data_IF_163038097486
#
_entry.id   IF_163038097486
#
_cell.length_a   1.000
_cell.length_b   1.000
_cell.length_c   1.000
_cell.angle_alpha   90.00
_cell.angle_beta   90.00
_cell.angle_gamma   90.00
#
_symmetry.space_group_name_H-M   'P 1'
#
loop_
_entity.id
_entity.type
_entity.pdbx_description
1 polymer ?
#
# COMPACT_ATOMS: atom_id res chain seq x y z
N UNK A 1 -25.59 -15.32 -19.12
CA UNK A 1 -24.50 -16.34 -18.91
C UNK A 1 -23.12 -16.24 -17.84
N UNK A 2 -22.47 -14.80 -18.07
CA UNK A 2 -21.68 -14.81 -17.10
C UNK A 2 -21.62 -14.82 -15.34
N UNK A 3 -22.77 -14.38 -15.32
CA UNK A 3 -23.26 -14.05 -13.78
C UNK A 3 -23.39 -15.78 -13.01
N UNK A 4 -23.95 -16.54 -13.74
CA UNK A 4 -23.98 -18.15 -13.44
C UNK A 4 -22.96 -19.10 -13.16
N UNK A 5 -22.00 -17.83 -14.06
CA UNK A 5 -20.15 -18.75 -13.72
C UNK A 5 -19.56 -18.59 -12.75
N UNK A 6 -19.33 -17.10 -12.43
CA UNK A 6 -19.03 -16.38 -11.04
C UNK A 6 -19.88 -16.93 -9.90
N UNK A 7 -20.79 -17.18 -9.60
CA UNK A 7 -21.51 -17.69 -8.41
C UNK A 7 -21.22 -19.15 -8.58
N UNK A 8 -21.09 -20.39 -9.43
CA UNK A 8 -20.45 -20.98 -9.15
C UNK A 8 -18.90 -21.36 -8.52
N UNK A 9 -18.41 -20.14 -8.82
CA UNK A 9 -16.83 -20.65 -8.37
C UNK A 9 -17.13 -20.00 -7.41
N UNK A 10 -17.68 -18.85 -6.36
CA UNK A 10 -17.67 -19.31 -4.94
C UNK A 10 -18.24 -20.26 -4.37
N UNK A 11 -19.14 -20.62 -4.91
CA UNK A 11 -19.92 -21.71 -3.91
C UNK A 11 -18.81 -22.87 -4.18
N UNK A 12 -17.80 -23.45 -4.88
CA UNK A 12 -17.26 -24.25 -5.22
C UNK A 12 -15.73 -24.30 -4.08
N UNK A 13 -15.50 -22.93 -4.57
CA UNK A 13 -14.23 -22.72 -3.31
C UNK A 13 -14.73 -22.66 -1.70
N UNK A 14 -16.42 -22.14 -1.25
CA UNK A 14 -16.64 -22.40 -0.43
C UNK A 14 -16.84 -23.50 0.35
N UNK A 15 -17.65 -24.56 -0.69
CA UNK A 15 -17.91 -25.92 -0.11
C UNK A 15 -16.66 -27.08 -0.21
N UNK A 16 -15.74 -26.12 -0.61
CA UNK A 16 -14.25 -27.18 -1.10
C UNK A 16 -13.11 -26.50 0.68
N UNK A 17 -13.62 -25.14 0.72
CA UNK A 17 -12.78 -24.92 2.42
C UNK A 17 -13.14 -25.69 3.63
N UNK A 18 -14.61 -25.63 3.62
CA UNK A 18 -15.62 -26.23 4.87
C UNK A 18 -15.37 -27.53 4.75
N UNK A 19 -15.75 -28.42 3.31
CA UNK A 19 -15.55 -29.45 3.84
C UNK A 19 -13.99 -30.34 4.21
N UNK A 20 -13.28 -29.43 3.37
CA UNK A 20 -11.53 -29.76 3.92
C UNK A 20 -11.72 -29.68 5.67
N UNK A 21 -11.92 -28.73 5.97
CA UNK A 21 -12.22 -28.52 7.58
C UNK A 21 -13.16 -29.53 8.14
N UNK A 22 -14.08 -29.72 7.67
CA UNK A 22 -14.99 -30.79 8.61
C UNK A 22 -14.33 -32.01 8.41
N UNK A 23 -13.84 -32.76 7.28
CA UNK A 23 -13.20 -33.78 8.12
C UNK A 23 -11.46 -33.58 8.38
N UNK A 24 -11.04 -32.53 8.67
CA UNK A 24 -9.71 -32.54 9.28
C UNK A 24 -10.18 -32.69 11.09
N UNK A 25 -11.57 -32.18 11.28
CA UNK A 25 -11.68 -31.83 12.54
C UNK A 25 -12.19 -33.70 13.15
N UNK A 26 -12.52 -34.35 12.36
CA UNK A 26 -12.46 -35.54 12.71
C UNK A 26 -11.11 -36.36 12.75
N UNK A 27 -10.64 -35.99 11.46
CA UNK A 27 -9.13 -36.79 11.20
C UNK A 27 -7.86 -36.50 11.82
N UNK A 28 -8.20 -35.33 12.68
CA UNK A 28 -6.90 -34.75 14.14
C UNK A 28 -6.87 -34.94 15.07
N UNK A 29 -8.06 -35.57 15.21
CA UNK A 29 -8.60 -35.87 16.70
C UNK A 29 -7.19 -36.78 17.09
N UNK A 30 -6.32 -36.73 18.01
CA UNK A 30 -5.77 -37.73 18.62
C UNK A 30 -6.56 -39.23 19.57
N UNK A 31 -6.32 -40.05 18.97
CA UNK A 31 -7.02 -41.73 19.48
C UNK A 31 -5.97 -41.71 20.43
N UNK A 32 -6.94 -41.86 21.06
CA UNK A 32 -6.19 -42.70 22.98
C UNK A 32 -5.40 -43.68 22.50
N UNK A 33 -5.43 -44.68 21.74
CA UNK A 33 -4.10 -45.99 20.98
C UNK A 33 -2.84 -44.90 20.49
N UNK A 34 -2.70 -44.21 20.39
CA UNK A 34 -1.20 -43.35 19.69
C UNK A 34 -0.58 -42.95 20.87
N UNK A 35 -1.71 -42.83 22.26
CA UNK A 35 -0.75 -42.41 23.08
C UNK A 35 0.27 -43.38 24.15
N UNK A 36 -0.19 -44.62 23.85
CA UNK A 36 0.77 -45.89 23.76
C UNK A 36 1.57 -46.21 22.94
N UNK A 37 2.09 -45.63 22.21
CA UNK A 37 3.07 -45.50 21.07
C UNK A 37 3.79 -44.90 21.37
N UNK A 38 3.74 -43.85 22.47
CA UNK A 38 4.91 -42.53 22.52
C UNK A 38 5.19 -41.85 21.28
N UNK A 39 3.89 -41.96 20.24
CA UNK A 39 4.49 -41.25 18.99
C UNK A 39 4.40 -39.66 18.92
N UNK A 40 3.25 -38.83 20.06
CA UNK A 40 2.43 -37.80 19.73
C UNK A 40 2.58 -37.37 20.78
N UNK A 41 2.76 -35.37 20.99
CA UNK A 41 2.45 -34.54 22.27
C UNK A 41 0.72 -34.80 22.21
N UNK A 42 0.42 -34.50 23.62
CA UNK A 42 -0.89 -34.33 23.88
C UNK A 42 -1.10 -32.85 23.77
N UNK A 43 -1.72 -32.53 22.76
CA UNK A 43 -1.91 -31.18 22.67
C UNK A 43 -3.62 -31.42 22.61
N UNK A 44 -4.22 -31.59 24.30
CA UNK A 44 -5.58 -31.03 24.39
C UNK A 44 -6.54 -30.63 23.40
N UNK A 45 -5.48 -29.60 22.89
CA UNK A 45 -6.29 -28.30 21.67
C UNK A 45 -5.54 -28.55 20.80
N UNK A 46 -5.82 -28.67 19.70
CA UNK A 46 -5.47 -28.26 18.16
C UNK A 46 -4.47 -27.39 18.04
N UNK A 47 -3.60 -26.56 17.90
CA UNK A 47 -3.10 -25.13 18.15
C UNK A 47 -2.77 -25.36 16.33
N UNK A 48 -2.18 -26.28 15.78
CA UNK A 48 -2.04 -25.89 14.81
C UNK A 48 -2.97 -26.48 13.69
N UNK A 49 -3.69 -27.35 13.91
CA UNK A 49 -5.01 -26.83 13.20
C UNK A 49 -5.70 -25.73 13.18
N UNK A 50 -6.12 -25.52 14.49
CA UNK A 50 -6.65 -23.43 14.62
C UNK A 50 -5.77 -22.51 13.73
N UNK A 51 -4.37 -22.92 13.97
CA UNK A 51 -3.54 -22.07 12.55
C UNK A 51 -4.19 -21.75 11.44
N UNK A 52 -4.16 -23.29 11.07
CA UNK A 52 -4.09 -23.53 9.72
C UNK A 52 -5.42 -23.18 9.34
N UNK A 53 -6.77 -23.02 10.32
CA UNK A 53 -8.21 -22.63 10.35
C UNK A 53 -8.10 -21.40 10.17
N UNK A 54 -7.51 -20.61 10.88
CA UNK A 54 -7.24 -19.13 10.71
C UNK A 54 -6.72 -18.53 9.11
N UNK A 55 -5.27 -19.11 8.75
CA UNK A 55 -5.12 -19.04 7.43
C UNK A 55 -5.87 -18.85 6.42
N UNK A 56 -6.58 -20.56 6.31
CA UNK A 56 -7.24 -20.44 5.34
C UNK A 56 -9.04 -20.09 5.25
N UNK A 57 -9.03 -20.12 6.18
CA UNK A 57 -10.99 -19.42 6.36
C UNK A 57 -10.71 -17.76 6.30
N UNK A 58 -9.60 -17.45 7.25
CA UNK A 58 -9.10 -16.12 7.09
C UNK A 58 -8.87 -15.48 5.56
N UNK A 59 -8.10 -15.80 5.04
CA UNK A 59 -7.81 -15.60 3.59
C UNK A 59 -9.07 -16.28 2.25
N UNK A 60 -9.69 -16.90 2.68
CA UNK A 60 -10.79 -17.12 2.15
C UNK A 60 -12.13 -15.62 2.12
N UNK A 61 -12.13 -15.48 3.66
CA UNK A 61 -13.31 -14.32 4.14
C UNK A 61 -12.43 -13.04 3.57
N UNK A 62 -11.08 -12.68 3.54
CA UNK A 62 -10.59 -11.38 2.89
C UNK A 62 -11.26 -11.08 1.45
N UNK A 63 -10.74 -12.53 0.59
CA UNK A 63 -11.50 -12.74 -0.94
C UNK A 63 -13.19 -11.94 -1.00
N UNK A 64 -13.83 -12.61 0.60
CA UNK A 64 -15.38 -12.56 0.02
C UNK A 64 -15.21 -11.04 0.39
N UNK A 65 -15.21 -10.55 1.42
CA UNK A 65 -14.68 -8.85 1.62
C UNK A 65 -14.61 -8.11 0.67
N UNK A 66 -13.64 -8.41 0.11
CA UNK A 66 -13.43 -7.73 -1.07
C UNK A 66 -13.66 -7.89 -2.61
N UNK A 67 -14.63 -8.91 -3.20
CA UNK A 67 -16.05 -8.79 -4.01
C UNK A 67 -16.74 -8.08 -3.50
N UNK A 68 -17.11 -7.43 -2.34
CA UNK A 68 -18.22 -6.71 -2.06
C UNK A 68 -18.02 -5.13 -1.44
N UNK A 69 -17.01 -4.29 -2.25
CA UNK A 69 -16.24 -3.13 -1.86
C UNK A 69 -17.28 -2.00 -1.27
N UNK A 70 -18.83 -2.24 -1.49
CA UNK A 70 -19.76 -0.54 -1.65
C UNK A 70 -20.74 -1.30 -0.26
N UNK A 71 -20.56 -2.11 0.54
CA UNK A 71 -21.21 -2.72 1.87
C UNK A 71 -21.52 -1.26 2.46
N UNK A 72 -21.33 -1.82 4.02
CA UNK A 72 -21.03 -1.32 5.25
C UNK A 72 -20.51 -1.27 6.19
N UNK A 73 -19.44 -2.03 5.52
CA UNK A 73 -18.42 -2.35 6.52
C UNK A 73 -17.13 -1.80 6.77
N UNK A 74 -16.43 -2.02 7.90
CA UNK A 74 -15.33 -0.40 8.60
C UNK A 74 -14.61 -0.32 7.23
N UNK A 75 -14.32 -1.53 6.87
CA UNK A 75 -13.30 -1.31 5.66
C UNK A 75 -13.38 -0.99 4.19
N UNK A 76 -14.86 -0.99 3.98
CA UNK A 76 -15.24 -0.72 2.67
C UNK A 76 -15.36 0.53 2.40
N UNK A 77 -15.35 1.21 0.97
CA UNK A 77 -15.41 2.57 0.40
C UNK A 77 -16.75 3.44 0.46
N UNK A 78 -15.97 4.21 1.60
CA UNK A 78 -16.85 5.91 2.10
C UNK A 78 -17.57 6.08 0.76
N UNK A 79 -18.52 5.54 -0.31
CA UNK A 79 -19.20 6.21 -1.08
C UNK A 79 -20.02 7.38 -0.96
N UNK A 80 -20.72 7.57 0.40
CA UNK A 80 -21.48 8.85 0.36
C UNK A 80 -20.64 9.77 0.41
N UNK A 81 -19.23 9.59 1.40
CA UNK A 81 -18.07 10.68 1.83
C UNK A 81 -18.05 11.17 0.49
N UNK A 82 -18.16 10.46 -0.61
CA UNK A 82 -17.12 10.58 -1.79
C UNK A 82 -17.82 11.52 -2.61
N UNK A 83 -19.70 10.80 -2.45
CA UNK A 83 -20.23 11.69 -3.30
C UNK A 83 -20.69 13.22 -2.90
N UNK A 84 -20.95 13.09 -1.61
CA UNK A 84 -21.32 14.53 -0.73
C UNK A 84 -19.67 15.62 -1.21
N UNK A 85 -18.90 15.09 -0.93
CA UNK A 85 -17.67 15.87 -1.50
C UNK A 85 -17.54 16.55 -2.98
N UNK A 86 -17.85 15.13 -3.65
CA UNK A 86 -17.33 15.61 -5.13
C UNK A 86 -18.74 16.52 -5.54
N UNK A 87 -20.07 16.04 -5.22
CA UNK A 87 -20.77 17.34 -5.57
C UNK A 87 -20.68 18.91 -5.27
N UNK A 88 -20.22 18.52 -4.03
CA UNK A 88 -19.71 20.09 -2.99
C UNK A 88 -18.40 21.04 -4.00
N UNK A 89 -17.48 20.38 -4.00
CA UNK A 89 -16.77 20.44 -5.23
C UNK A 89 -16.97 21.24 -6.48
N UNK A 90 -17.26 19.82 -7.11
CA UNK A 90 -18.06 20.65 -8.37
C UNK A 90 -18.54 21.71 -8.37
N UNK A 91 -19.75 22.02 -7.54
CA UNK A 91 -20.33 23.18 -7.52
C UNK A 91 -19.33 24.73 -7.07
N UNK A 92 -18.71 24.17 -6.21
CA UNK A 92 -18.06 25.01 -5.87
C UNK A 92 -16.72 25.69 -6.97
N UNK A 93 -16.21 24.47 -7.69
CA UNK A 93 -15.59 25.15 -9.01
C UNK A 93 -16.62 25.69 -9.63
N UNK A 94 -17.79 25.57 -10.62
CA UNK A 94 -18.18 25.84 -11.17
C UNK A 94 -19.16 27.54 -10.41
N UNK A 95 -19.80 27.40 -9.53
CA UNK A 95 -20.08 28.78 -9.40
C UNK A 95 -19.14 29.67 -8.53
N UNK A 96 -18.36 29.20 -7.53
CA UNK A 96 -17.35 30.07 -6.56
C UNK A 96 -16.59 30.47 -7.35
N UNK A 97 -15.48 29.32 -7.80
CA UNK A 97 -14.60 29.33 -8.75
C UNK A 97 -14.15 30.43 -9.79
N UNK A 98 -15.31 30.37 -10.56
CA UNK A 98 -15.72 30.28 -11.90
C UNK A 98 -16.17 32.05 -11.96
N UNK A 99 -16.84 32.65 -10.77
CA UNK A 99 -17.30 33.46 -10.62
C UNK A 99 -16.54 34.60 -9.80
N UNK A 100 -15.50 33.97 -9.26
CA UNK A 100 -14.36 35.09 -8.83
C UNK A 100 -13.74 35.58 -9.48
N UNK A 101 -13.15 36.83 -9.49
CA UNK A 101 -11.96 37.38 -10.29
C UNK A 101 -10.93 36.88 -9.49
N UNK A 102 -9.85 36.74 -10.91
CA UNK A 102 -8.83 35.94 -11.07
C UNK A 102 -8.01 36.58 -10.05
N UNK A 103 -6.60 36.36 -9.18
CA UNK A 103 -5.95 37.12 -8.59
C UNK A 103 -5.10 37.27 -9.59
N UNK A 104 -4.44 38.74 -9.33
CA UNK A 104 -3.63 39.29 -9.75
C UNK A 104 -2.32 38.86 -9.72
N UNK A 105 -1.94 39.07 -11.49
CA UNK A 105 -0.71 38.13 -11.31
C UNK A 105 0.32 39.02 -11.28
N UNK A 106 0.81 38.38 -10.22
CA UNK A 106 2.29 38.41 -9.23
C UNK A 106 3.33 37.32 -9.87
N UNK A 107 4.38 38.18 -10.33
CA UNK A 107 5.59 37.48 -10.36
C UNK A 107 6.08 36.99 -9.02
N UNK A 108 6.46 35.36 -9.31
CA UNK A 108 6.95 34.86 -7.83
C UNK A 108 8.26 34.87 -7.62
N UNK A 109 8.21 34.13 -6.09
CA UNK A 109 9.91 34.05 -6.22
C UNK A 109 10.68 33.95 -6.60
N UNK A 110 10.37 33.04 -8.13
CA UNK A 110 11.93 32.47 -8.84
C UNK A 110 12.18 33.27 -10.22
N UNK A 111 10.55 33.88 -10.17
CA UNK A 111 10.77 34.71 -11.64
C UNK A 111 11.50 36.44 -11.36
N UNK A 112 11.08 36.38 -9.92
CA UNK A 112 11.84 37.89 -9.10
C UNK A 112 13.41 37.52 -9.23
N UNK A 113 14.20 36.47 -9.77
CA UNK A 113 15.65 35.96 -9.03
C UNK A 113 16.15 35.11 -10.31
N UNK A 114 15.38 35.35 -11.83
CA UNK A 114 15.75 34.68 -12.81
C UNK A 114 17.40 34.95 -13.27
N UNK A 115 17.71 36.14 -13.14
CA UNK A 115 19.37 36.10 -12.92
C UNK A 115 20.19 35.76 -12.22
N UNK A 116 19.69 34.90 -11.21
CA UNK A 116 20.48 34.89 -9.83
C UNK A 116 20.53 33.23 -10.09
N UNK A 117 21.49 32.57 -9.25
CA UNK A 117 21.50 31.00 -9.29
C UNK A 117 20.04 30.51 -8.45
N UNK A 118 19.24 29.68 -9.45
CA UNK A 118 17.96 29.68 -8.94
C UNK A 118 18.46 28.15 -7.48
N UNK A 119 18.13 28.55 -6.77
CA UNK A 119 18.06 28.25 -5.43
C UNK A 119 17.39 27.30 -5.41
N UNK A 120 17.50 25.65 -4.83
CA UNK A 120 16.54 24.60 -4.81
C UNK A 120 15.35 25.05 -3.52
N UNK A 121 14.08 24.33 -3.63
CA UNK A 121 13.59 24.60 -2.71
C UNK A 121 13.52 24.19 -1.56
N UNK A 122 12.76 25.06 -0.64
CA UNK A 122 13.63 24.90 0.95
C UNK A 122 12.84 23.49 1.65
N UNK A 123 14.41 22.79 2.38
CA UNK A 123 13.83 21.45 2.41
C UNK A 123 13.80 22.12 4.77
N UNK A 124 12.81 21.32 5.12
CA UNK A 124 12.42 21.49 5.94
C UNK A 124 13.62 20.16 6.99
N UNK A 125 14.46 20.31 8.57
CA UNK A 125 14.91 19.84 9.18
C UNK A 125 14.68 18.22 8.92
N UNK A 126 13.81 17.99 8.78
CA UNK A 126 13.33 16.44 8.77
C UNK A 126 13.34 16.19 7.21
N UNK A 127 12.87 16.60 6.36
CA UNK A 127 12.74 16.79 4.85
C UNK A 127 14.39 16.37 4.83
N UNK A 128 14.93 17.22 5.06
CA UNK A 128 16.39 16.90 4.45
C UNK A 128 16.99 15.90 4.85
N UNK A 129 16.60 15.37 6.01
CA UNK A 129 17.47 13.42 6.40
C UNK A 129 16.75 12.28 5.58
N UNK A 130 15.28 12.52 4.70
CA UNK A 130 14.52 11.92 3.87
C UNK A 130 16.05 11.68 2.66
N UNK A 131 16.62 10.20 2.66
CA UNK A 131 17.01 9.99 1.26
C UNK A 131 16.72 10.02 -0.42
N UNK A 132 17.27 11.65 -0.25
CA UNK A 132 17.34 11.92 -1.95
C UNK A 132 18.02 11.23 -2.89
N UNK A 133 16.84 10.26 -3.35
CA UNK A 133 17.39 9.73 -4.55
C UNK A 133 17.89 10.64 -5.69
N UNK A 134 19.49 10.53 -6.01
CA UNK A 134 19.62 11.74 -7.05
C UNK A 134 18.85 11.45 -8.48
N UNK A 135 18.29 12.33 -9.10
CA UNK A 135 17.49 12.07 -10.19
C UNK A 135 17.81 10.84 -11.06
N UNK A 136 17.05 9.53 -11.24
CA UNK A 136 17.24 8.87 -12.01
C UNK A 136 17.39 9.42 -13.43
N UNK A 137 18.65 9.33 -14.25
CA UNK A 137 18.61 9.51 -15.68
C UNK A 137 18.28 8.56 -16.21
N UNK A 138 17.19 8.10 -17.00
CA UNK A 138 17.09 6.94 -17.57
C UNK A 138 18.24 6.69 -18.67
N UNK A 139 19.56 7.04 -18.80
CA UNK A 139 20.45 6.55 -19.76
C UNK A 139 21.52 7.21 -18.60
N UNK A 140 22.60 6.07 -19.08
CA UNK A 140 24.13 5.83 -18.08
C UNK A 140 24.99 7.18 -18.67
N UNK A 141 24.23 8.16 -18.29
CA UNK A 141 25.29 9.58 -18.40
C UNK A 141 26.40 9.27 -17.13
N UNK A 142 27.61 8.53 -17.46
CA UNK A 142 28.49 9.01 -16.18
C UNK A 142 28.78 10.51 -16.19
N UNK A 143 28.41 11.20 -14.88
CA UNK A 143 28.84 12.50 -14.66
C UNK A 143 30.32 11.98 -14.45
N UNK A 144 31.50 12.57 -15.68
CA UNK A 144 32.64 12.62 -15.44
C UNK A 144 33.31 13.75 -13.76
N UNK A 145 33.70 13.36 -13.45
CA UNK A 145 35.14 13.89 -12.68
C UNK A 145 35.70 15.21 -13.25
N UNK A 146 35.61 15.60 -14.27
CA UNK A 146 35.63 17.03 -15.12
C UNK A 146 35.17 17.77 -15.08
N UNK A 147 34.05 18.11 -14.31
CA UNK A 147 33.32 19.24 -14.30
C UNK A 147 33.18 20.07 -13.14
N UNK A 148 34.78 20.08 -12.71
CA UNK A 148 34.84 20.84 -11.63
C UNK A 148 34.89 22.27 -11.72
N UNK A 149 34.31 22.45 -12.99
CA UNK A 149 34.21 24.14 -13.49
C UNK A 149 33.05 24.40 -13.67
N UNK A 150 31.27 23.72 -13.75
CA UNK A 150 30.72 24.50 -13.65
C UNK A 150 29.73 24.26 -12.46
N UNK A 151 30.33 25.71 -11.66
CA UNK A 151 29.65 25.75 -10.48
C UNK A 151 28.23 26.22 -10.51
N UNK A 152 27.58 25.40 -10.81
CA UNK A 152 26.36 25.03 -10.40
C UNK A 152 25.82 23.23 -9.87
N UNK A 153 26.74 23.10 -9.25
CA UNK A 153 26.64 21.79 -8.07
C UNK A 153 25.29 22.09 -7.26
N UNK A 154 24.03 22.09 -7.31
CA UNK A 154 23.52 21.50 -6.52
C UNK A 154 23.28 20.35 -5.13
N UNK A 155 24.57 19.45 -5.19
CA UNK A 155 24.87 18.72 -4.58
C UNK A 155 26.30 18.39 -4.19
N UNK A 156 26.74 19.81 -2.94
CA UNK A 156 27.67 19.63 -1.65
C UNK A 156 27.32 18.75 -0.96
N UNK A 157 27.91 17.42 -0.98
CA UNK A 157 28.53 16.42 0.62
C UNK A 157 28.21 15.41 0.03
N UNK A 158 29.12 14.55 -0.71
CA UNK A 158 29.07 13.26 -0.36
C UNK A 158 29.55 12.59 1.18
N UNK A 159 28.55 12.18 1.19
CA UNK A 159 28.67 11.26 3.03
C UNK A 159 29.35 10.21 2.26
N UNK A 160 30.78 9.81 2.80
CA UNK A 160 30.75 8.18 2.79
C UNK A 160 29.89 7.55 3.45
N UNK A 161 29.45 6.55 2.56
CA UNK A 161 28.42 5.38 3.02
C UNK A 161 29.07 4.74 4.15
N UNK A 162 29.12 5.43 5.34
CA UNK A 162 29.63 4.00 6.24
C UNK A 162 28.71 2.80 6.08
N UNK A 163 29.67 1.52 5.73
CA UNK A 163 28.78 0.41 5.84
C UNK A 163 29.29 -0.04 7.30
N UNK A 164 27.94 -0.23 7.63
CA UNK A 164 27.58 -1.49 8.92
C UNK A 164 27.53 -2.42 8.71
N UNK A 165 29.56 -3.25 8.98
CA UNK A 165 28.92 -4.60 8.64
C UNK A 165 28.10 -5.12 10.31
N UNK A 166 26.93 -6.32 9.99
CA UNK A 166 26.22 -6.85 10.71
C UNK A 166 27.70 -7.94 10.98
#
# INVERSE_FOLDING_TARGET
>A
MSKKKKLKGKMVAALATYAFFFFALFGRQNLIPEMQAGKEIDLMIPVFTIVQFMFFVGWFKVGQDLMRPFGLDDDDIELNYILDRNIATSFSIVNRLQTMDCPELEDDAFWKRKEERIDPLPHTIYSRQLTEHRPKLHSYVRIGAEDTNSLASCMGMDKEKKHINW
#
